data_IF_774368995258
#
_entry.id   IF_774368995258
#
_cell.length_a   1.000
_cell.length_b   1.000
_cell.length_c   1.000
_cell.angle_alpha   90.00
_cell.angle_beta   90.00
_cell.angle_gamma   90.00
#
_symmetry.space_group_name_H-M   'P 1'
#
loop_
_entity.id
_entity.type
_entity.pdbx_description
1 polymer ?
#
# COMPACT_ATOMS: atom_id res chain seq x y z
N UNK A 1 -39.52 12.06 45.95
CA UNK A 1 -38.80 10.39 46.14
C UNK A 1 -38.48 9.88 44.57
N UNK A 2 -37.59 10.06 43.67
CA UNK A 2 -37.50 9.09 42.53
C UNK A 2 -36.10 9.01 42.82
N UNK A 3 -35.49 7.76 42.80
CA UNK A 3 -33.98 7.22 42.75
C UNK A 3 -33.20 7.21 41.19
N UNK A 4 -32.20 8.01 40.91
CA UNK A 4 -31.46 8.16 39.83
C UNK A 4 -30.22 7.06 40.09
N UNK A 5 -30.25 5.94 39.15
CA UNK A 5 -29.06 5.11 39.25
C UNK A 5 -27.68 5.47 38.67
N UNK A 6 -26.48 5.20 39.38
CA UNK A 6 -25.50 5.65 38.58
C UNK A 6 -24.45 4.71 38.17
N UNK A 7 -24.83 4.74 36.37
CA UNK A 7 -24.20 3.69 35.79
C UNK A 7 -22.70 4.06 36.08
N UNK A 8 -21.65 2.87 36.62
CA UNK A 8 -20.31 3.10 36.80
C UNK A 8 -20.07 2.22 35.57
N UNK A 9 -19.69 2.64 34.39
CA UNK A 9 -19.23 1.88 33.41
C UNK A 9 -17.56 1.64 33.68
N UNK A 10 -16.93 0.52 34.29
CA UNK A 10 -15.48 -0.07 34.22
C UNK A 10 -15.54 0.22 32.63
N UNK A 11 -13.93 0.97 32.83
CA UNK A 11 -12.96 1.31 31.79
C UNK A 11 -12.57 0.00 31.07
N UNK A 12 -13.03 -0.41 29.78
CA UNK A 12 -12.24 -1.88 28.94
C UNK A 12 -11.26 -0.89 28.24
N UNK A 13 -9.56 -1.08 28.35
CA UNK A 13 -8.90 -0.86 28.15
C UNK A 13 -8.49 -1.32 26.92
N UNK A 14 -9.12 -0.73 25.75
CA UNK A 14 -8.84 -0.95 24.05
C UNK A 14 -7.37 -0.47 24.44
N UNK A 15 -6.01 -1.21 23.67
CA UNK A 15 -4.94 -0.94 23.62
C UNK A 15 -5.16 -0.83 22.06
N UNK A 16 -5.28 0.63 21.89
CA UNK A 16 -5.47 1.33 20.22
C UNK A 16 -4.01 0.97 19.69
N UNK A 17 -3.51 0.29 19.31
CA UNK A 17 -2.09 -0.11 18.41
C UNK A 17 -2.23 0.87 17.93
N UNK A 18 -1.21 2.05 17.20
CA UNK A 18 -0.96 2.55 16.64
C UNK A 18 -1.42 2.17 15.03
N UNK A 19 -2.80 2.73 14.66
CA UNK A 19 -3.21 2.42 13.48
C UNK A 19 -3.21 3.93 12.95
N UNK A 20 -1.86 4.63 12.25
CA UNK A 20 -1.13 5.65 11.75
C UNK A 20 -2.51 6.52 10.70
N UNK A 21 -3.75 6.06 11.56
CA UNK A 21 -5.12 7.44 9.74
C UNK A 21 -4.11 8.77 9.90
N UNK A 22 -2.93 9.12 9.40
CA UNK A 22 -2.44 9.92 9.23
C UNK A 22 -3.54 10.31 7.48
N UNK A 23 -4.51 11.28 8.16
CA UNK A 23 -5.41 12.33 6.94
C UNK A 23 -4.31 13.07 6.55
N UNK A 24 -3.85 12.36 5.41
CA UNK A 24 -3.37 13.62 4.30
C UNK A 24 -4.14 14.64 4.34
N UNK A 25 -4.29 15.80 4.75
CA UNK A 25 -4.60 17.05 4.73
C UNK A 25 -4.14 17.59 2.85
N UNK A 26 -4.46 16.83 1.84
CA UNK A 26 -4.71 17.90 0.58
C UNK A 26 -5.07 19.14 0.65
N UNK A 27 -3.93 20.29 0.73
CA UNK A 27 -4.65 21.58 0.59
C UNK A 27 -5.86 22.23 1.10
N UNK A 28 -5.41 23.08 1.95
CA UNK A 28 -6.38 23.63 2.26
C UNK A 28 -7.24 24.53 1.47
N UNK A 29 -8.28 24.65 1.44
CA UNK A 29 -9.57 25.33 1.13
C UNK A 29 -9.22 27.39 0.70
N UNK A 30 -8.08 27.60 -0.08
CA UNK A 30 -8.34 28.51 -0.25
C UNK A 30 -6.97 29.27 -1.15
N UNK A 31 -6.96 29.49 -2.31
CA UNK A 31 -5.96 30.42 -3.21
C UNK A 31 -6.90 29.97 -4.11
N UNK A 32 -6.36 30.73 -5.10
CA UNK A 32 -7.04 31.50 -6.79
C UNK A 32 -7.05 30.22 -7.83
N UNK A 33 -7.86 30.04 -8.36
CA UNK A 33 -7.79 28.67 -9.30
C UNK A 33 -6.82 28.86 -10.46
N UNK A 34 -5.54 29.93 -10.18
CA UNK A 34 -4.51 30.13 -11.41
C UNK A 34 -3.11 29.49 -11.13
N UNK A 35 -2.75 28.79 -9.47
CA UNK A 35 -1.35 28.83 -9.37
C UNK A 35 -1.30 27.58 -9.66
N UNK A 36 -1.92 26.54 -9.56
CA UNK A 36 -1.54 24.85 -9.94
C UNK A 36 -1.54 24.56 -11.58
N UNK A 37 -0.60 24.03 -11.92
CA UNK A 37 -0.69 23.21 -13.03
C UNK A 37 -1.81 22.76 -13.99
N UNK A 38 -2.29 21.77 -12.64
CA UNK A 38 -3.25 20.56 -12.87
C UNK A 38 -4.46 20.92 -11.50
N UNK A 39 -5.54 20.62 -12.27
CA UNK A 39 -6.39 20.87 -11.18
C UNK A 39 -7.39 19.46 -11.48
N UNK A 40 -6.56 18.37 -10.79
CA UNK A 40 -7.63 16.86 -10.78
C UNK A 40 -8.90 16.89 -9.91
N UNK A 41 -9.99 16.50 -10.48
CA UNK A 41 -11.19 16.45 -10.22
C UNK A 41 -11.07 15.59 -9.12
N UNK A 42 -10.29 14.27 -9.36
CA UNK A 42 -9.96 13.07 -8.44
C UNK A 42 -9.17 13.60 -7.76
N UNK A 43 -8.86 13.06 -6.14
CA UNK A 43 -7.52 13.17 -5.56
C UNK A 43 -6.47 12.50 -5.71
N UNK A 44 -5.39 12.89 -5.82
CA UNK A 44 -3.93 12.00 -6.65
C UNK A 44 -3.48 10.80 -5.78
N UNK A 45 -4.29 10.75 -4.67
CA UNK A 45 -4.21 9.24 -3.87
C UNK A 45 -5.57 9.05 -4.05
N UNK A 46 -6.62 9.38 -4.53
CA UNK A 46 -7.89 8.16 -4.36
C UNK A 46 -7.94 6.59 -4.26
N UNK A 47 -7.38 6.89 -5.76
CA UNK A 47 -6.97 4.52 -5.69
C UNK A 47 -5.99 4.14 -4.87
N UNK A 48 -5.33 4.91 -4.01
CA UNK A 48 -4.30 4.28 -3.48
C UNK A 48 -4.21 3.08 -2.34
N UNK A 49 -5.66 2.94 -2.12
CA UNK A 49 -5.99 2.10 -0.87
C UNK A 49 -6.84 1.05 -1.85
N UNK A 50 -7.22 0.66 -2.77
CA UNK A 50 -7.81 0.12 -3.97
C UNK A 50 -6.51 -0.57 -4.90
N UNK A 51 -5.36 -0.28 -4.76
CA UNK A 51 -4.50 -0.90 -5.55
C UNK A 51 -4.41 -2.77 -5.24
N UNK A 52 -4.18 -3.29 -6.12
CA UNK A 52 -4.24 -4.81 -6.21
C UNK A 52 -2.69 -5.06 -5.28
N UNK A 53 -2.95 -6.41 -4.51
CA UNK A 53 -1.41 -6.44 -4.24
C UNK A 53 -0.74 -6.85 -5.44
N UNK A 54 1.32 -6.79 -5.36
CA UNK A 54 1.91 -7.28 -6.03
C UNK A 54 1.93 -8.80 -5.87
N UNK A 55 1.63 -9.15 -7.28
CA UNK A 55 1.23 -10.88 -7.77
C UNK A 55 2.99 -11.58 -6.73
N UNK A 56 3.03 -12.44 -6.32
CA UNK A 56 4.21 -13.15 -6.11
C UNK A 56 4.21 -14.43 -7.37
N UNK A 57 4.90 -14.27 -8.81
CA UNK A 57 5.26 -15.43 -9.44
C UNK A 57 5.47 -16.55 -8.80
N UNK A 58 4.85 -18.04 -9.74
CA UNK A 58 5.80 -19.24 -9.17
C UNK A 58 7.06 -19.31 -9.19
N UNK A 59 7.44 -20.27 -8.82
CA UNK A 59 8.91 -20.72 -8.83
C UNK A 59 9.42 -21.01 -10.24
N UNK A 60 8.82 -22.20 -10.85
CA UNK A 60 8.83 -22.47 -12.16
C UNK A 60 9.13 -21.12 -13.32
N UNK A 61 8.88 -20.31 -13.55
CA UNK A 61 8.13 -19.21 -13.86
C UNK A 61 9.22 -17.88 -13.71
N UNK A 62 10.06 -18.06 -12.67
CA UNK A 62 10.72 -16.88 -11.92
C UNK A 62 12.25 -17.57 -12.26
N UNK A 63 11.91 -19.45 -12.23
CA UNK A 63 13.58 -20.14 -13.03
C UNK A 63 13.71 -20.09 -14.19
N UNK A 64 12.50 -20.39 -15.04
CA UNK A 64 12.51 -20.43 -16.56
C UNK A 64 13.31 -18.80 -16.87
N UNK A 65 12.43 -17.61 -16.83
CA UNK A 65 12.84 -16.65 -16.70
C UNK A 65 14.34 -16.12 -16.83
N UNK A 66 14.57 -16.48 -15.42
CA UNK A 66 16.41 -16.32 -15.09
C UNK A 66 17.10 -17.36 -16.07
N UNK A 67 16.94 -18.35 -16.23
CA UNK A 67 17.73 -19.29 -17.06
C UNK A 67 18.02 -18.60 -18.40
N UNK A 68 16.39 -17.98 -19.45
CA UNK A 68 16.81 -17.78 -20.41
C UNK A 68 17.05 -15.86 -20.75
N UNK A 69 17.30 -15.42 -19.41
CA UNK A 69 18.20 -14.13 -19.38
C UNK A 69 19.30 -14.61 -19.01
N UNK A 70 20.28 -15.82 -18.61
CA UNK A 70 21.60 -16.18 -18.66
C UNK A 70 21.94 -16.49 -19.86
N UNK A 71 21.14 -16.89 -20.81
CA UNK A 71 21.48 -17.64 -21.98
C UNK A 71 22.19 -16.64 -22.82
N UNK A 72 21.88 -15.65 -23.09
CA UNK A 72 22.48 -14.98 -24.28
C UNK A 72 24.51 -14.33 -23.29
N UNK A 73 24.51 -14.58 -22.13
CA UNK A 73 26.01 -14.22 -21.15
C UNK A 73 26.47 -15.04 -21.55
N UNK A 74 26.05 -16.78 -21.48
CA UNK A 74 27.14 -17.90 -21.25
C UNK A 74 27.20 -18.76 -22.70
N UNK A 75 28.09 -19.48 -22.34
CA UNK A 75 28.33 -20.23 -23.42
C UNK A 75 27.80 -21.99 -22.92
N UNK A 76 27.78 -22.44 -24.15
CA UNK A 76 27.09 -23.97 -23.85
C UNK A 76 27.36 -24.86 -22.39
N UNK A 77 28.66 -25.00 -22.17
CA UNK A 77 29.39 -25.42 -21.25
C UNK A 77 28.60 -24.91 -19.91
N UNK A 78 29.09 -23.36 -20.03
CA UNK A 78 29.04 -22.60 -18.45
C UNK A 78 27.15 -22.82 -18.00
N UNK A 79 26.24 -22.67 -19.02
CA UNK A 79 24.75 -22.75 -19.23
C UNK A 79 24.27 -24.05 -18.60
N UNK A 80 25.11 -25.41 -19.13
CA UNK A 80 24.61 -26.40 -18.94
C UNK A 80 24.99 -26.97 -17.23
N UNK A 81 26.01 -26.32 -16.91
CA UNK A 81 26.41 -26.03 -15.26
C UNK A 81 25.32 -26.03 -14.53
N UNK A 82 24.15 -25.22 -15.15
CA UNK A 82 23.26 -24.15 -14.11
C UNK A 82 21.50 -24.47 -14.52
N UNK A 83 21.92 -25.70 -15.23
CA UNK A 83 20.41 -26.86 -15.55
C UNK A 83 20.54 -27.67 -14.67
#
# INVERSE_FOLDING_TARGET
MQCVASLRKSGIHLRTAALGLHKRHYSSKKESSTEYLSQSVVPSMHYQKSLPRLPIPKLDDTVRRYLASQRPLLDDDQFRTMV
#
